data_IF_284431031977
#
_entry.id   IF_284431031977
#
_cell.length_a   1.000
_cell.length_b   1.000
_cell.length_c   1.000
_cell.angle_alpha   90.00
_cell.angle_beta   90.00
_cell.angle_gamma   90.00
#
_symmetry.space_group_name_H-M   'P 1'
#
loop_
_entity.id
_entity.type
_entity.pdbx_description
1 polymer ?
#
# COMPACT_ATOMS: atom_id res chain seq x y z
N UNK A 1 27.00 14.33 -4.56
CA UNK A 1 27.64 13.42 -3.23
C UNK A 1 27.50 11.94 -4.21
N UNK A 2 28.33 10.84 -4.23
CA UNK A 2 28.41 9.68 -5.28
C UNK A 2 26.85 8.98 -3.86
N UNK A 3 25.80 8.35 -4.20
CA UNK A 3 25.23 7.76 -3.38
C UNK A 3 25.57 6.64 -3.13
N UNK A 4 26.49 5.89 -2.93
CA UNK A 4 27.13 4.70 -2.81
C UNK A 4 27.55 4.95 -1.09
N UNK A 5 28.19 5.75 -0.53
CA UNK A 5 28.81 5.91 0.78
C UNK A 5 27.96 6.49 1.88
N UNK A 6 26.61 6.30 1.58
CA UNK A 6 25.37 6.92 2.83
C UNK A 6 24.86 5.67 3.84
N UNK A 7 24.71 5.57 4.86
CA UNK A 7 24.20 4.77 5.64
C UNK A 7 22.45 4.75 5.29
N UNK A 8 22.00 3.63 5.37
CA UNK A 8 20.78 3.37 5.01
C UNK A 8 19.99 4.60 6.24
N UNK A 9 20.37 4.31 7.07
CA UNK A 9 19.26 5.19 7.88
C UNK A 9 19.53 6.80 7.66
N UNK A 10 20.82 7.21 6.86
CA UNK A 10 20.91 8.51 6.66
C UNK A 10 20.41 8.60 5.59
N UNK A 11 20.35 7.58 4.53
CA UNK A 11 19.43 8.08 2.93
C UNK A 11 18.28 7.70 3.70
N UNK A 12 17.45 7.34 4.36
CA UNK A 12 15.81 7.28 4.84
C UNK A 12 15.71 8.55 5.40
N UNK A 13 16.27 8.86 6.09
CA UNK A 13 15.87 10.36 6.68
C UNK A 13 16.15 11.64 5.49
N UNK A 14 17.00 11.70 4.51
CA UNK A 14 16.86 12.41 3.36
C UNK A 14 15.65 12.00 2.41
N UNK A 15 15.09 10.85 2.40
CA UNK A 15 14.45 10.27 1.73
C UNK A 15 12.61 10.96 2.72
N UNK A 16 12.44 10.69 3.34
CA UNK A 16 11.39 11.36 4.10
C UNK A 16 11.39 12.80 4.34
N UNK A 17 12.45 13.30 3.78
CA UNK A 17 12.47 15.07 3.56
C UNK A 17 11.91 15.22 2.01
N UNK A 18 11.78 14.21 1.56
CA UNK A 18 11.45 14.73 0.16
C UNK A 18 9.71 14.70 0.40
N UNK A 19 8.85 15.81 -0.63
CA UNK A 19 7.02 16.11 -0.40
C UNK A 19 6.59 14.96 -1.00
N UNK A 20 5.66 14.25 0.04
CA UNK A 20 4.74 13.15 -1.25
C UNK A 20 5.16 12.14 -0.58
N UNK A 21 6.69 11.72 -0.06
CA UNK A 21 7.42 10.73 0.10
C UNK A 21 6.88 10.00 1.50
N UNK A 22 6.46 11.03 2.41
CA UNK A 22 6.15 10.31 3.88
C UNK A 22 5.29 9.62 3.65
N UNK A 23 3.64 10.95 2.98
CA UNK A 23 2.54 10.57 2.59
C UNK A 23 2.21 9.01 1.68
N UNK A 24 3.36 8.31 0.84
CA UNK A 24 3.37 7.77 0.31
C UNK A 24 3.36 6.55 0.77
N UNK A 25 4.46 6.25 1.75
CA UNK A 25 5.02 5.35 2.45
C UNK A 25 3.83 5.01 3.75
N UNK A 26 2.62 6.25 4.62
CA UNK A 26 1.81 6.01 5.44
C UNK A 26 0.64 5.18 4.41
N UNK A 27 0.81 5.37 3.17
CA UNK A 27 -0.40 5.03 2.04
C UNK A 27 -0.81 3.39 2.35
N UNK A 28 -2.13 3.30 1.80
CA UNK A 28 -2.91 2.11 2.18
C UNK A 28 -2.33 0.88 1.43
N UNK A 29 -1.72 1.12 -0.03
CA UNK A 29 -0.68 0.15 -0.95
C UNK A 29 0.37 -0.08 -0.35
N UNK A 30 1.21 0.66 0.55
CA UNK A 30 2.65 0.27 1.32
C UNK A 30 2.22 -0.52 2.35
N UNK A 31 1.27 -0.31 2.93
CA UNK A 31 0.72 -0.51 4.55
C UNK A 31 0.56 -1.75 4.32
N UNK A 32 -0.43 -2.50 3.45
CA UNK A 32 -1.20 -3.67 3.18
C UNK A 32 0.35 -4.56 2.21
N UNK A 33 0.84 -4.11 1.26
CA UNK A 33 2.20 -4.53 0.95
C UNK A 33 2.74 -5.25 1.69
N UNK A 34 3.49 -4.28 2.60
CA UNK A 34 4.39 -4.68 4.03
C UNK A 34 3.71 -6.09 4.23
N UNK A 35 2.52 -6.11 4.78
CA UNK A 35 1.71 -7.20 5.30
C UNK A 35 1.43 -8.44 4.44
N UNK A 36 1.32 -8.31 3.34
CA UNK A 36 1.50 -9.28 2.53
C UNK A 36 2.72 -9.96 1.98
N UNK A 37 3.81 -9.20 2.22
CA UNK A 37 5.09 -9.76 1.79
C UNK A 37 5.85 -10.21 2.98
N UNK A 38 5.43 -9.88 4.31
CA UNK A 38 5.91 -10.35 5.53
C UNK A 38 5.24 -11.78 5.14
N UNK A 39 3.95 -11.90 5.44
CA UNK A 39 3.43 -13.30 5.52
C UNK A 39 3.55 -14.33 4.24
N UNK A 40 4.27 -13.94 3.11
CA UNK A 40 4.72 -14.76 2.27
C UNK A 40 5.86 -15.01 2.49
N UNK A 41 6.78 -14.40 3.26
CA UNK A 41 7.80 -14.84 3.83
C UNK A 41 7.56 -15.84 4.96
N UNK A 42 6.66 -15.39 5.58
CA UNK A 42 6.55 -16.52 6.45
C UNK A 42 6.12 -17.68 5.81
N UNK A 43 5.35 -17.89 4.94
CA UNK A 43 5.28 -19.43 4.46
C UNK A 43 6.22 -19.96 3.81
N UNK A 44 7.29 -19.14 3.43
CA UNK A 44 8.46 -19.53 2.74
C UNK A 44 8.11 -19.67 1.32
N UNK A 45 7.32 -18.83 0.55
CA UNK A 45 6.62 -18.73 -0.64
C UNK A 45 7.28 -17.63 -1.37
N UNK A 46 8.24 -18.08 -2.68
CA UNK A 46 8.17 -16.94 -3.57
C UNK A 46 7.04 -16.60 -3.99
N UNK A 47 7.16 -15.02 -5.01
CA UNK A 47 6.27 -14.63 -5.35
C UNK A 47 5.41 -15.61 -6.68
N UNK A 48 6.21 -16.66 -7.52
CA UNK A 48 6.04 -17.33 -8.29
C UNK A 48 4.76 -18.57 -7.65
N UNK A 49 5.34 -18.96 -6.54
CA UNK A 49 4.33 -20.07 -5.71
C UNK A 49 2.90 -19.11 -4.84
N UNK A 50 3.05 -17.65 -4.41
CA UNK A 50 2.12 -17.00 -4.33
C UNK A 50 1.08 -17.53 -5.69
N UNK A 51 1.56 -16.94 -6.98
CA UNK A 51 1.07 -17.18 -8.52
C UNK A 51 -0.36 -18.23 -8.30
N UNK A 52 0.86 -19.24 -8.25
CA UNK A 52 0.42 -20.88 -8.54
C UNK A 52 -0.64 -21.33 -7.22
N UNK A 53 -0.43 -20.57 -5.90
CA UNK A 53 -1.48 -20.76 -4.73
C UNK A 53 -2.92 -19.59 -5.15
N UNK A 54 -2.68 -18.65 -5.84
CA UNK A 54 -3.99 -17.86 -5.91
C UNK A 54 -4.79 -19.09 -6.64
N UNK A 55 -4.67 -19.52 -8.08
CA UNK A 55 -4.89 -20.31 -8.75
C UNK A 55 -5.84 -21.26 -8.00
N UNK A 56 -4.83 -21.83 -7.01
CA UNK A 56 -5.65 -22.85 -6.47
C UNK A 56 -6.55 -22.30 -5.04
N UNK A 57 -6.57 -22.04 -4.87
CA UNK A 57 -7.24 -21.38 -3.91
C UNK A 57 -8.72 -20.08 -4.31
N UNK A 58 -8.50 -19.60 -5.57
CA UNK A 58 -9.27 -18.95 -5.83
C UNK A 58 -10.01 -19.33 -7.31
N UNK A 59 -9.52 -20.40 -8.14
CA UNK A 59 -9.80 -20.59 -9.20
C UNK A 59 -9.42 -19.48 -10.27
N UNK A 60 -9.14 -18.54 -9.89
CA UNK A 60 -8.59 -17.27 -10.60
C UNK A 60 -7.11 -17.06 -11.38
N UNK A 61 -6.35 -17.20 -12.05
CA UNK A 61 -5.06 -16.73 -12.98
C UNK A 61 -4.75 -15.50 -12.11
N UNK A 62 -3.15 -15.53 -11.62
CA UNK A 62 -2.47 -14.33 -11.16
C UNK A 62 -1.46 -14.17 -11.80
N UNK A 63 -0.95 -13.06 -12.63
CA UNK A 63 0.72 -13.39 -13.00
C UNK A 63 1.55 -13.24 -11.86
N UNK A 64 2.85 -13.67 -11.38
CA UNK A 64 3.95 -13.19 -10.75
C UNK A 64 4.26 -11.82 -10.97
N UNK A 65 4.11 -11.28 -12.02
CA UNK A 65 4.13 -9.69 -12.58
C UNK A 65 3.41 -8.74 -11.69
N UNK A 66 1.88 -9.25 -11.28
CA UNK A 66 0.87 -8.98 -10.66
C UNK A 66 1.34 -8.62 -8.82
N UNK A 67 1.66 -9.85 -8.63
CA UNK A 67 1.97 -10.17 -7.18
C UNK A 67 3.40 -9.21 -6.93
N UNK A 68 4.30 -9.21 -7.57
CA UNK A 68 5.34 -8.03 -7.89
C UNK A 68 4.99 -6.55 -7.46
N UNK A 69 3.64 -6.52 -8.74
CA UNK A 69 3.23 -4.85 -8.54
C UNK A 69 2.43 -4.25 -7.16
N UNK A 70 1.81 -5.62 -6.42
CA UNK A 70 1.11 -5.95 -5.45
C UNK A 70 1.90 -5.09 -4.28
N UNK A 71 3.11 -6.11 -3.72
CA UNK A 71 4.04 -5.71 -3.12
C UNK A 71 4.91 -4.56 -3.45
N UNK A 72 5.36 -3.76 -4.55
CA UNK A 72 6.12 -2.73 -4.48
C UNK A 72 5.05 -1.57 -4.71
N UNK A 73 3.46 -1.67 -3.99
CA UNK A 73 2.66 -0.83 -3.59
C UNK A 73 2.44 -0.15 -5.20
N UNK A 74 2.52 -0.38 -6.29
CA UNK A 74 1.99 -0.32 -7.50
C UNK A 74 0.55 0.69 -7.51
N UNK A 75 0.32 1.88 -8.29
CA UNK A 75 -0.70 2.64 -8.09
C UNK A 75 -1.76 1.60 -8.86
N UNK A 76 -3.19 1.85 -9.06
CA UNK A 76 -4.25 1.02 -9.66
C UNK A 76 -4.83 0.01 -9.17
N UNK A 77 -3.73 -0.88 -8.33
CA UNK A 77 -4.46 -2.17 -8.11
C UNK A 77 -5.45 -1.89 -7.38
N UNK A 78 -6.84 -2.25 -7.64
CA UNK A 78 -7.88 -3.02 -7.33
C UNK A 78 -8.13 -3.64 -6.44
N UNK A 79 -9.04 -3.19 -5.05
CA UNK A 79 -9.56 -4.27 -3.63
C UNK A 79 -9.70 -5.80 -4.49
N UNK A 80 -10.47 -6.37 -5.45
CA UNK A 80 -10.35 -7.66 -6.07
C UNK A 80 -9.01 -8.36 -6.16
N UNK A 81 -8.09 -7.99 -6.04
CA UNK A 81 -6.30 -8.05 -6.07
C UNK A 81 -6.06 -8.52 -4.95
N UNK A 82 -5.97 -7.41 -3.95
CA UNK A 82 -6.12 -7.78 -2.41
C UNK A 82 -6.18 -8.56 -1.83
N UNK A 83 -7.90 -8.52 -2.06
CA UNK A 83 -9.18 -9.92 -1.54
C UNK A 83 -8.57 -11.19 -1.60
N UNK A 84 -7.93 -11.38 -3.26
CA UNK A 84 -7.70 -12.53 -3.82
C UNK A 84 -6.18 -13.17 -3.16
N UNK A 85 -5.49 -12.07 -3.08
CA UNK A 85 -3.96 -12.86 -2.18
C UNK A 85 -4.32 -12.85 -0.69
N UNK A 86 -4.98 -12.03 -0.02
CA UNK A 86 -5.12 -12.00 1.28
C UNK A 86 -5.59 -13.21 1.76
N UNK A 87 -6.61 -13.78 0.79
CA UNK A 87 -7.88 -15.01 0.82
C UNK A 87 -6.47 -16.20 0.66
N UNK A 88 -5.44 -15.95 -0.40
CA UNK A 88 -4.75 -17.26 -0.37
C UNK A 88 -3.59 -17.20 0.87
N UNK A 89 -3.20 -16.41 1.02
CA UNK A 89 -2.18 -16.21 1.92
C UNK A 89 -2.94 -16.38 3.62
N UNK A 90 -4.06 -17.24 3.93
CA UNK A 90 -4.70 -16.97 4.95
C UNK A 90 -5.30 -16.80 6.07
N UNK A 91 -4.90 -14.81 5.68
CA UNK A 91 -4.88 -13.79 6.36
C UNK A 91 -6.69 -13.68 6.52
N UNK A 92 -6.93 -13.62 7.99
CA UNK A 92 -7.98 -13.49 8.22
C UNK A 92 -8.67 -12.16 8.95
N UNK A 93 -7.26 -11.67 9.33
CA UNK A 93 -7.51 -10.14 10.02
C UNK A 93 -6.35 -9.65 9.58
N UNK A 94 -6.61 -8.26 9.01
CA UNK A 94 -6.06 -6.99 8.93
C UNK A 94 -6.10 -6.03 9.60
N UNK A 95 -5.30 -5.68 9.98
CA UNK A 95 -5.06 -4.13 11.25
C UNK A 95 -4.35 -3.44 10.29
N UNK A 96 -4.87 -2.07 9.96
CA UNK A 96 -4.13 -1.12 8.82
C UNK A 96 -5.20 0.20 9.93
N UNK A 97 -3.90 0.97 10.58
CA UNK A 97 -3.86 2.21 11.52
C UNK A 97 -3.59 3.40 10.35
N UNK A 98 -4.67 4.48 10.36
CA UNK A 98 -3.98 5.76 9.55
C UNK A 98 -4.26 6.42 10.71
N UNK A 99 -3.42 7.69 10.95
CA UNK A 99 -3.27 8.25 12.27
C UNK A 99 -4.40 9.43 11.82
N UNK A 100 -4.98 10.46 12.42
CA UNK A 100 -6.29 11.01 12.70
C UNK A 100 -5.34 12.09 11.76
N UNK A 101 -6.54 12.51 10.66
CA UNK A 101 -6.08 13.70 10.16
C UNK A 101 -6.64 14.95 11.35
N UNK A 102 -5.49 16.09 11.84
CA UNK A 102 -6.38 17.14 12.35
C UNK A 102 -6.08 17.86 11.12
N UNK A 103 -7.93 19.16 11.57
CA UNK A 103 -8.32 19.55 11.06
C UNK A 103 -8.90 19.68 9.76
N UNK A 104 -10.26 19.14 9.58
CA UNK A 104 -11.55 19.59 8.56
C UNK A 104 -12.23 20.79 9.09
N UNK A 105 -11.70 21.40 9.82
CA UNK A 105 -11.88 22.82 10.36
C UNK A 105 -11.08 24.24 10.09
N UNK A 106 -11.19 24.17 8.92
CA UNK A 106 -11.61 25.92 8.43
C UNK A 106 -11.38 26.49 7.09
N UNK A 107 -12.75 25.31 6.14
CA UNK A 107 -13.46 26.16 5.10
C UNK A 107 -14.31 26.05 5.01
N UNK A 108 -15.06 26.82 5.94
CA UNK A 108 -16.68 27.73 5.81
C UNK A 108 -17.04 27.84 4.48
N UNK A 109 -17.25 27.36 3.99
CA UNK A 109 -18.07 27.28 2.26
C UNK A 109 -18.50 28.67 2.55
N UNK A 110 -18.44 29.83 2.83
CA UNK A 110 -19.44 30.81 2.55
C UNK A 110 -20.12 30.63 1.26
N UNK A 111 -21.43 30.09 1.24
CA UNK A 111 -22.68 30.20 0.02
C UNK A 111 -23.09 31.68 0.54
N UNK A 112 -22.90 32.62 -0.25
CA UNK A 112 -23.41 33.87 -0.25
C UNK A 112 -24.67 33.59 -0.89
N UNK A 113 -25.44 33.64 -0.05
CA UNK A 113 -27.35 33.43 -0.67
C UNK A 113 -27.51 34.38 -1.12
N UNK A 114 -26.94 34.98 -2.72
CA UNK A 114 -27.82 36.74 -3.10
C UNK A 114 -28.94 36.21 -3.57
N UNK A 115 -29.69 36.80 -2.43
CA UNK A 115 -31.33 37.21 -2.69
C UNK A 115 -31.48 37.74 -3.72
N UNK A 116 -31.88 37.23 -4.81
CA UNK A 116 -32.70 37.90 -6.12
C UNK A 116 -34.17 38.72 -5.91
N UNK A 117 -33.79 39.76 -5.50
CA UNK A 117 -34.96 40.84 -5.72
C UNK A 117 -35.95 40.92 -6.80
#
# INVERSE_FOLDING_TARGET
>A
MKVSDMKHEDLMRELDEVPGVKEFMESFPVLIAHQIIARRIDLGWTQEELAKQVKIVTGDSMPQSTISRVEGASPGIKAETYEKILRTLGMKKLMIEFEDCPDAAQNEIHIRSGSFA
#
